data_IF_577600190867
#
_entry.id   IF_577600190867
#
_cell.length_a   1.000
_cell.length_b   1.000
_cell.length_c   1.000
_cell.angle_alpha   90.00
_cell.angle_beta   90.00
_cell.angle_gamma   90.00
#
_symmetry.space_group_name_H-M   'P 1'
#
loop_
_entity.id
_entity.type
_entity.pdbx_description
1 polymer ?
#
# COMPACT_ATOMS: atom_id res chain seq x y z
N UNK A 1 -2.88 -18.53 -1.46
CA UNK A 1 -3.41 -18.49 -0.41
C UNK A 1 -3.44 -17.11 0.16
N UNK A 2 -4.20 -16.66 1.39
CA UNK A 2 -4.84 -15.78 1.41
C UNK A 2 -2.98 -14.51 2.18
N UNK A 3 -3.45 -13.17 1.62
CA UNK A 3 -2.37 -12.13 1.38
C UNK A 3 -2.91 -11.14 2.65
N UNK A 4 -3.71 -11.52 3.65
CA UNK A 4 -3.72 -10.72 4.93
C UNK A 4 -4.58 -11.47 5.94
N UNK A 5 -4.08 -11.24 7.26
CA UNK A 5 -5.10 -11.86 8.27
C UNK A 5 -5.97 -10.77 8.95
N UNK A 6 -6.82 -11.35 9.57
CA UNK A 6 -7.73 -10.76 10.48
C UNK A 6 -7.69 -11.49 11.53
N UNK A 7 -7.52 -10.72 12.52
CA UNK A 7 -8.16 -11.15 14.00
C UNK A 7 -9.17 -11.03 15.03
N UNK A 8 -10.19 -11.93 14.80
CA UNK A 8 -11.26 -11.67 15.35
C UNK A 8 -11.12 -12.59 16.88
N UNK A 9 -11.82 -11.59 17.74
CA UNK A 9 -12.17 -12.15 19.11
C UNK A 9 -13.25 -11.57 19.68
N UNK A 10 -13.77 -12.16 20.14
CA UNK A 10 -15.19 -13.24 20.88
C UNK A 10 -15.21 -14.28 21.90
N UNK A 11 -16.07 -13.66 23.01
CA UNK A 11 -16.47 -14.92 23.84
C UNK A 11 -17.24 -15.55 23.87
N UNK A 12 -18.16 -15.52 22.45
CA UNK A 12 -19.21 -16.15 21.72
C UNK A 12 -18.71 -16.95 20.32
N UNK A 13 -18.52 -18.07 20.40
CA UNK A 13 -18.19 -19.15 19.25
C UNK A 13 -19.38 -18.64 18.42
N UNK A 14 -20.52 -18.16 18.12
CA UNK A 14 -21.23 -18.21 17.01
C UNK A 14 -20.67 -17.22 16.60
N UNK A 15 -20.72 -16.02 16.94
CA UNK A 15 -19.42 -14.67 16.57
C UNK A 15 -18.39 -14.94 16.12
N UNK A 16 -17.94 -16.23 16.27
CA UNK A 16 -16.31 -16.11 16.15
C UNK A 16 -16.78 -17.61 14.67
N UNK A 17 -17.85 -17.97 14.43
CA UNK A 17 -17.74 -19.12 13.04
C UNK A 17 -18.55 -18.22 11.79
N UNK A 18 -19.46 -16.98 12.66
CA UNK A 18 -19.51 -15.58 11.46
C UNK A 18 -18.32 -15.38 10.74
N UNK A 19 -17.58 -14.42 11.79
CA UNK A 19 -16.32 -14.17 11.44
C UNK A 19 -15.47 -14.79 10.61
N UNK A 20 -15.30 -16.49 11.12
CA UNK A 20 -14.76 -17.04 10.00
C UNK A 20 -15.07 -17.15 8.42
N UNK A 21 -16.61 -17.30 8.30
CA UNK A 21 -17.01 -17.63 7.52
C UNK A 21 -16.60 -16.26 6.55
N UNK A 22 -17.39 -15.29 6.91
CA UNK A 22 -17.11 -14.00 6.25
C UNK A 22 -16.03 -13.72 5.98
N UNK A 23 -14.52 -14.09 6.88
CA UNK A 23 -13.34 -13.85 6.26
C UNK A 23 -13.06 -14.72 4.85
N UNK A 24 -13.23 -16.30 5.51
CA UNK A 24 -13.35 -17.16 4.00
C UNK A 24 -13.90 -16.70 3.14
N UNK A 25 -14.76 -16.11 2.69
CA UNK A 25 -15.50 -15.39 1.82
C UNK A 25 -14.76 -14.31 0.85
N UNK A 26 -14.08 -13.68 1.93
CA UNK A 26 -13.35 -12.67 1.62
C UNK A 26 -12.00 -12.72 1.26
N UNK A 27 -11.83 -14.16 1.34
CA UNK A 27 -10.07 -14.54 0.75
C UNK A 27 -8.98 -14.41 2.01
N UNK A 28 -9.49 -13.64 3.14
CA UNK A 28 -8.81 -13.10 4.07
C UNK A 28 -8.76 -14.30 5.61
N UNK A 29 -7.11 -14.40 5.98
CA UNK A 29 -6.59 -15.53 6.74
C UNK A 29 -6.97 -14.96 8.16
N UNK A 30 -8.05 -15.92 8.74
CA UNK A 30 -8.73 -15.96 9.95
C UNK A 30 -7.62 -16.56 11.13
N UNK A 31 -7.49 -15.24 12.17
CA UNK A 31 -7.23 -15.89 13.44
C UNK A 31 -8.27 -15.61 14.90
N UNK A 32 -9.17 -16.50 15.07
CA UNK A 32 -10.12 -16.24 15.85
C UNK A 32 -9.14 -16.64 17.42
N UNK A 33 -9.92 -15.88 18.15
CA UNK A 33 -9.43 -15.88 19.64
C UNK A 33 -10.63 -15.79 20.51
N UNK A 34 -10.30 -16.51 21.84
CA UNK A 34 -12.02 -16.66 22.55
C UNK A 34 -11.68 -15.79 23.68
N UNK A 35 -10.85 -14.64 23.61
CA UNK A 35 -10.71 -14.03 25.01
C UNK A 35 -9.33 -12.83 24.89
N UNK A 36 -9.07 -11.64 25.45
CA UNK A 36 -8.34 -10.63 24.81
C UNK A 36 -6.84 -11.16 25.57
N UNK A 37 -6.02 -12.15 26.31
CA UNK A 37 -5.30 -12.42 26.21
C UNK A 37 -4.72 -12.94 25.05
N UNK A 38 -5.70 -13.76 24.96
CA UNK A 38 -5.32 -14.66 23.25
C UNK A 38 -5.15 -13.77 22.61
N UNK A 39 -5.79 -12.60 21.97
CA UNK A 39 -5.75 -12.11 21.54
C UNK A 39 -4.41 -11.12 20.81
N UNK A 40 -4.08 -10.40 22.48
CA UNK A 40 -2.84 -9.95 22.33
C UNK A 40 -1.81 -10.65 22.41
N UNK A 41 -1.91 -11.97 22.65
CA UNK A 41 -0.32 -12.71 21.83
C UNK A 41 -0.61 -13.48 20.45
N UNK A 42 -1.51 -13.78 20.05
CA UNK A 42 -2.04 -14.28 18.95
C UNK A 42 -1.48 -12.46 17.89
N UNK A 43 -1.37 -11.57 18.20
CA UNK A 43 -1.38 -10.24 17.19
C UNK A 43 0.08 -9.97 17.61
N UNK A 44 0.94 -10.41 18.27
CA UNK A 44 2.20 -10.10 18.57
C UNK A 44 3.09 -11.36 17.99
N UNK A 45 2.54 -12.87 17.74
CA UNK A 45 3.14 -13.81 17.65
C UNK A 45 3.30 -13.86 15.76
N UNK A 46 3.55 -12.75 14.73
CA UNK A 46 3.05 -12.59 13.57
C UNK A 46 4.24 -13.50 12.77
N UNK A 47 5.43 -14.04 13.16
CA UNK A 47 6.58 -14.20 12.67
C UNK A 47 6.00 -15.21 11.13
N UNK A 48 5.33 -16.02 10.85
CA UNK A 48 5.11 -17.04 10.06
C UNK A 48 3.38 -17.01 9.22
N UNK A 49 2.60 -15.78 9.45
CA UNK A 49 1.17 -15.33 9.09
C UNK A 49 1.57 -14.08 7.83
N UNK A 50 0.31 -14.26 7.15
CA UNK A 50 0.37 -13.12 6.81
C UNK A 50 -0.02 -11.71 7.56
N UNK A 51 0.25 -10.38 6.92
CA UNK A 51 0.66 -9.58 7.85
C UNK A 51 -1.40 -9.24 8.24
N UNK A 52 -1.27 -8.63 9.76
CA UNK A 52 -2.54 -8.37 10.21
C UNK A 52 -2.92 -7.04 9.60
N UNK A 53 -4.24 -7.05 9.22
CA UNK A 53 -4.81 -6.13 8.82
C UNK A 53 -6.10 -5.46 9.46
N UNK A 54 -6.74 -6.58 9.98
CA UNK A 54 -8.09 -5.94 10.60
C UNK A 54 -7.25 -6.17 12.12
N UNK A 55 -8.83 -5.58 13.07
CA UNK A 55 -8.64 -6.53 14.25
C UNK A 55 -10.65 -6.28 14.25
N UNK A 56 -11.05 -7.31 14.49
CA UNK A 56 -12.33 -7.52 15.06
C UNK A 56 -12.73 -7.97 16.89
N UNK A 57 -12.62 -7.25 17.37
CA UNK A 57 -12.77 -7.40 18.67
C UNK A 57 -13.87 -7.18 19.22
N UNK A 58 -14.70 -8.27 20.61
CA UNK A 58 -15.90 -7.62 21.20
C UNK A 58 -15.24 -6.71 22.08
N UNK A 59 -16.02 -6.31 22.81
CA UNK A 59 -15.62 -4.94 23.59
C UNK A 59 -15.64 -5.79 25.24
N UNK A 60 -16.82 -6.46 25.34
CA UNK A 60 -16.35 -7.20 26.94
C UNK A 60 -15.74 -8.60 26.08
N UNK A 61 -14.49 -8.51 26.46
CA UNK A 61 -14.40 -9.85 26.08
C UNK A 61 -13.53 -10.47 27.66
N UNK A 62 -13.38 -11.67 27.82
CA UNK A 62 -12.53 -12.41 29.36
C UNK A 62 -11.06 -11.62 29.15
N UNK A 63 -10.52 -11.94 30.45
CA UNK A 63 -9.44 -11.95 30.67
C UNK A 63 -8.75 -10.24 30.68
N UNK A 64 -9.18 -9.57 29.34
CA UNK A 64 -8.70 -8.13 28.96
C UNK A 64 -9.86 -7.86 28.01
N UNK A 65 -10.46 -6.88 28.09
CA UNK A 65 -11.39 -6.02 27.10
C UNK A 65 -11.07 -5.64 25.99
N UNK A 66 -11.30 -5.58 25.16
CA UNK A 66 -11.10 -5.08 23.66
C UNK A 66 -10.65 -3.66 23.52
N UNK A 67 -10.67 -2.66 24.66
CA UNK A 67 -10.61 -1.62 24.96
C UNK A 67 -8.90 -1.48 25.28
N UNK A 68 -8.44 -2.54 26.08
CA UNK A 68 -7.27 -3.06 26.55
C UNK A 68 -6.49 -3.57 25.87
N UNK A 69 -7.07 -4.26 24.95
CA UNK A 69 -6.56 -4.90 23.73
C UNK A 69 -6.06 -3.80 22.80
N UNK A 70 -7.09 -2.56 21.94
CA UNK A 70 -6.55 -1.67 21.22
C UNK A 70 -5.34 -0.84 21.66
N UNK A 71 -5.73 -0.61 22.92
CA UNK A 71 -4.02 0.08 23.57
C UNK A 71 -3.27 -0.46 23.97
N UNK A 72 -3.49 -1.48 24.77
CA UNK A 72 -1.97 -2.36 23.96
C UNK A 72 -1.57 -2.25 22.74
N UNK A 73 -2.31 -2.82 21.81
CA UNK A 73 -1.81 -2.33 20.21
C UNK A 73 -1.43 -1.57 19.61
N UNK A 74 -1.77 -0.09 20.48
CA UNK A 74 -1.60 1.13 19.88
C UNK A 74 0.07 1.71 20.36
N UNK A 75 0.77 0.65 21.38
CA UNK A 75 2.01 0.73 21.62
C UNK A 75 2.96 0.77 21.00
N UNK A 76 2.29 -0.29 20.04
CA UNK A 76 3.38 -1.34 18.76
C UNK A 76 3.29 -0.34 17.60
N UNK A 77 4.18 -0.15 17.32
CA UNK A 77 4.28 0.46 15.75
C UNK A 77 3.97 -0.35 14.90
N UNK A 78 4.08 -1.53 15.13
CA UNK A 78 3.19 -2.37 13.29
C UNK A 78 2.22 -2.53 13.51
N UNK A 79 1.91 -2.20 14.78
CA UNK A 79 0.02 -2.08 15.05
C UNK A 79 -0.31 -1.53 15.23
N UNK A 80 -0.26 -0.50 15.62
CA UNK A 80 -1.04 0.97 15.89
C UNK A 80 -1.60 1.38 14.71
N UNK A 81 -1.47 0.76 13.71
CA UNK A 81 -2.00 1.85 12.09
C UNK A 81 -2.91 0.83 11.34
N UNK A 82 -3.07 -0.77 12.07
CA UNK A 82 -4.28 -1.88 12.35
C UNK A 82 -5.77 -1.24 12.58
N UNK A 83 -6.66 -1.37 11.24
CA UNK A 83 -7.61 -0.77 11.80
C UNK A 83 -8.43 -1.63 12.86
N UNK A 84 -8.98 -1.51 13.39
CA UNK A 84 -10.22 -2.15 14.17
C UNK A 84 -11.59 -1.89 14.44
N UNK A 85 -12.48 -2.56 14.00
CA UNK A 85 -13.85 -3.12 13.84
C UNK A 85 -14.35 -3.34 15.83
N UNK A 86 -15.29 -2.39 16.28
CA UNK A 86 -15.71 -2.99 17.48
C UNK A 86 -16.99 -3.80 18.16
N UNK A 87 -17.23 -4.85 18.43
CA UNK A 87 -18.38 -5.43 18.56
C UNK A 87 -19.14 -5.20 19.95
N UNK A 88 -20.02 -3.75 19.81
CA UNK A 88 -20.60 -3.97 20.87
C UNK A 88 -22.05 -4.42 21.54
N UNK A 89 -21.98 -4.77 22.94
CA UNK A 89 -23.80 -5.09 23.43
C UNK A 89 -24.33 -3.98 23.06
N UNK A 90 -25.99 -3.97 23.08
CA UNK A 90 -26.46 -3.18 23.35
C UNK A 90 -26.68 -2.53 24.38
N UNK A 91 -26.52 -3.08 26.05
CA UNK A 91 -26.31 -2.77 27.53
C UNK A 91 -25.01 -1.57 27.31
N UNK A 92 -24.18 -1.44 26.40
CA UNK A 92 -23.52 -0.81 26.55
C UNK A 92 -23.69 1.15 26.16
N UNK A 93 -23.77 1.66 27.12
CA UNK A 93 -24.38 2.87 26.97
C UNK A 93 -23.80 3.98 25.66
N UNK A 94 -24.73 4.97 24.93
CA UNK A 94 -24.19 5.63 23.79
C UNK A 94 -22.59 6.54 24.35
N UNK A 95 -22.71 6.81 25.53
CA UNK A 95 -21.04 7.17 25.92
C UNK A 95 -20.11 5.95 25.61
N UNK A 96 -20.21 4.95 25.62
CA UNK A 96 -19.22 3.93 25.49
C UNK A 96 -19.08 4.00 23.86
N UNK A 97 -19.89 4.23 22.87
CA UNK A 97 -19.58 4.13 21.77
C UNK A 97 -19.28 5.39 21.31
N UNK A 98 -19.34 6.72 21.99
CA UNK A 98 -18.48 7.67 21.68
C UNK A 98 -16.89 7.52 22.40
N UNK A 99 -16.38 6.57 22.96
CA UNK A 99 -15.87 6.63 23.80
C UNK A 99 -14.69 5.12 22.84
N UNK A 100 -15.10 4.20 22.54
CA UNK A 100 -15.06 3.39 21.43
C UNK A 100 -14.00 4.05 19.94
N UNK A 101 -14.52 4.52 19.96
CA UNK A 101 -13.71 5.81 18.53
C UNK A 101 -12.76 6.86 19.30
N UNK A 102 -12.70 7.60 20.70
CA UNK A 102 -12.13 7.63 21.08
C UNK A 102 -10.77 7.26 21.71
N UNK A 103 -11.00 5.92 21.82
CA UNK A 103 -9.74 5.02 22.45
C UNK A 103 -9.42 3.77 20.85
N UNK A 104 -9.41 4.38 20.00
CA UNK A 104 -9.01 3.73 18.69
C UNK A 104 -9.79 2.71 18.12
N UNK A 105 -10.84 2.38 18.62
CA UNK A 105 -11.43 1.93 16.88
C UNK A 105 -11.62 2.87 15.82
N UNK A 106 -11.74 2.14 14.95
CA UNK A 106 -12.24 2.93 13.46
C UNK A 106 -13.70 2.72 12.99
N UNK A 107 -14.11 1.80 13.49
CA UNK A 107 -15.64 1.95 13.59
C UNK A 107 -16.45 0.59 14.48
N UNK A 108 -17.58 0.48 14.42
CA UNK A 108 -18.46 -0.50 15.37
C UNK A 108 -19.09 -1.37 14.81
N UNK A 109 -20.05 -2.18 14.92
CA UNK A 109 -20.81 -3.30 15.05
C UNK A 109 -22.03 -3.21 15.95
N UNK A 110 -22.83 -2.88 16.28
CA UNK A 110 -23.92 -3.36 17.91
C UNK A 110 -24.57 -4.68 17.39
N UNK A 111 -24.67 -5.15 18.50
CA UNK A 111 -24.98 -6.38 18.79
C UNK A 111 -26.91 -6.63 19.17
N UNK A 112 -27.48 -7.44 18.66
CA UNK A 112 -27.48 -8.08 17.66
C UNK A 112 -26.94 -8.00 15.91
N UNK A 113 -26.53 -8.47 15.46
CA UNK A 113 -26.29 -7.97 14.15
C UNK A 113 -26.29 -9.50 13.14
N UNK A 114 -26.41 -9.46 12.15
CA UNK A 114 -26.54 -10.55 11.24
C UNK A 114 -25.57 -10.55 10.38
N UNK A 115 -24.88 -11.80 9.58
CA UNK A 115 -23.54 -11.93 8.85
C UNK A 115 -23.48 -11.34 7.54
N UNK A 116 -24.63 -10.73 7.10
CA UNK A 116 -24.07 -9.48 6.25
C UNK A 116 -23.66 -8.53 6.61
N UNK A 117 -24.33 -7.89 7.52
CA UNK A 117 -23.82 -6.25 7.86
C UNK A 117 -22.10 -6.73 8.80
N UNK A 118 -21.75 -7.68 9.22
CA UNK A 118 -20.45 -8.12 9.83
C UNK A 118 -19.99 -8.36 8.34
N UNK A 119 -19.88 -8.88 7.19
CA UNK A 119 -19.38 -8.96 6.13
C UNK A 119 -19.21 -7.85 5.72
N UNK A 120 -20.16 -7.02 5.46
CA UNK A 120 -19.94 -5.45 4.72
C UNK A 120 -19.26 -4.60 5.73
N UNK A 121 -18.94 -4.70 6.94
CA UNK A 121 -17.82 -3.91 7.86
C UNK A 121 -16.47 -4.29 7.06
N UNK A 122 -16.67 -5.61 7.62
CA UNK A 122 -15.43 -6.11 6.88
C UNK A 122 -14.87 -5.86 5.25
N UNK A 123 -15.81 -6.21 4.42
CA UNK A 123 -15.48 -5.67 3.09
C UNK A 123 -15.21 -4.39 3.11
N UNK A 124 -15.91 -3.25 3.48
CA UNK A 124 -15.46 -1.67 3.48
C UNK A 124 -14.10 -1.83 4.54
N UNK A 125 -13.74 -2.15 5.54
CA UNK A 125 -12.55 -1.70 6.50
C UNK A 125 -11.17 -2.28 5.66
N UNK A 126 -11.58 -3.52 4.44
CA UNK A 126 -10.99 -3.76 4.02
C UNK A 126 -10.60 -3.89 2.70
N UNK A 127 -11.59 -3.04 2.24
CA UNK A 127 -11.45 -2.65 0.77
C UNK A 127 -9.95 -1.82 0.43
N UNK A 128 -9.30 -0.99 0.77
CA UNK A 128 -8.36 -0.40 0.60
C UNK A 128 -6.82 -1.85 0.57
N UNK A 129 -7.40 -2.53 1.42
CA UNK A 129 -6.25 -3.41 1.24
C UNK A 129 -6.32 -4.21 0.12
N UNK A 130 -7.34 -4.60 -0.52
CA UNK A 130 -7.83 -5.75 -1.32
C UNK A 130 -7.40 -5.00 -2.41
N UNK A 131 -7.98 -3.69 -2.57
CA UNK A 131 -7.80 -2.70 -3.90
C UNK A 131 -6.70 -2.75 -4.11
N UNK A 132 -5.53 -2.95 -3.48
CA UNK A 132 -4.13 -2.65 -3.86
C UNK A 132 -3.44 -4.65 -3.69
N UNK A 133 -4.08 -5.47 -3.25
CA UNK A 133 -3.37 -7.28 -3.35
C UNK A 133 -3.77 -7.58 -5.01
N UNK A 134 -4.64 -7.02 -5.65
CA UNK A 134 -4.92 -7.37 -6.68
C UNK A 134 -3.65 -7.09 -8.04
N UNK A 135 -3.14 -7.82 -8.96
CA UNK A 135 -2.06 -6.92 -9.62
C UNK A 135 -2.69 -6.31 -10.06
N UNK A 136 -1.75 -4.73 -10.87
CA UNK A 136 -2.50 -3.43 -11.08
C UNK A 136 -2.69 -4.26 -12.76
N UNK A 137 -4.16 -3.75 -13.03
CA UNK A 137 -4.98 -4.20 -14.17
C UNK A 137 -4.47 -3.87 -15.69
N UNK A 138 -3.70 -3.02 -15.95
CA UNK A 138 -2.67 -2.46 -16.45
C UNK A 138 -1.65 -3.36 -17.13
N UNK A 139 -0.85 -3.50 -15.73
CA UNK A 139 0.77 -4.04 -15.95
C UNK A 139 0.75 -5.40 -15.56
N UNK A 140 -0.25 -5.90 -14.87
CA UNK A 140 -0.44 -7.08 -14.04
C UNK A 140 0.55 -7.01 -12.81
N UNK A 141 1.49 -6.20 -12.71
CA UNK A 141 2.35 -6.03 -11.48
C UNK A 141 1.92 -6.07 -10.14
N UNK A 142 2.26 -6.46 -8.83
CA UNK A 142 1.95 -6.28 -7.49
C UNK A 142 2.07 -4.93 -7.01
N UNK A 143 0.89 -4.86 -6.18
CA UNK A 143 0.91 -3.19 -5.34
C UNK A 143 1.72 -3.54 -4.14
N UNK A 144 1.41 -2.39 -3.69
CA UNK A 144 1.82 -1.67 -2.44
C UNK A 144 2.14 -2.62 -1.20
N UNK A 145 0.87 -4.33 -1.38
CA UNK A 145 1.34 -4.98 -0.12
C UNK A 145 2.34 -5.96 0.06
N UNK A 146 2.09 -6.50 -1.59
CA UNK A 146 3.46 -7.40 -2.07
C UNK A 146 4.76 -6.73 -1.26
N UNK A 147 5.08 -5.39 -2.06
CA UNK A 147 6.38 -4.53 -1.56
C UNK A 147 6.63 -4.71 -0.59
N UNK A 148 5.86 -4.38 0.69
CA UNK A 148 5.35 -4.20 2.19
C UNK A 148 6.48 -5.09 2.60
N UNK A 149 4.94 -6.79 2.23
CA UNK A 149 5.89 -8.24 2.28
C UNK A 149 7.51 -8.61 2.24
N UNK A 150 7.93 -7.90 0.75
CA UNK A 150 8.91 -8.21 0.40
C UNK A 150 10.29 -7.28 1.30
N UNK A 151 9.88 -6.04 1.51
CA UNK A 151 10.56 -5.51 2.18
C UNK A 151 10.92 -5.61 3.86
N UNK A 152 9.74 -5.89 4.46
CA UNK A 152 9.89 -6.59 5.62
C UNK A 152 10.57 -7.54 5.81
N UNK A 153 10.14 -8.62 4.45
CA UNK A 153 11.03 -10.04 5.01
C UNK A 153 12.82 -9.98 5.08
N UNK A 154 13.12 -8.82 4.03
CA UNK A 154 14.32 -8.39 3.81
C UNK A 154 15.31 -7.49 5.35
N UNK A 155 14.43 -6.62 5.89
CA UNK A 155 14.52 -6.08 7.23
C UNK A 155 14.73 -7.20 8.06
N UNK A 156 13.81 -8.55 8.50
CA UNK A 156 13.91 -9.22 8.97
C UNK A 156 14.80 -10.56 9.08
N UNK A 157 15.31 -10.43 7.51
CA UNK A 157 16.90 -11.19 7.46
C UNK A 157 17.74 -10.61 7.98
N UNK A 158 17.88 -9.18 8.04
CA UNK A 158 19.19 -8.03 8.17
C UNK A 158 19.67 -7.86 6.79
N UNK A 159 19.09 -7.97 5.63
CA UNK A 159 19.62 -7.59 4.38
C UNK A 159 19.71 -6.15 4.13
N UNK A 160 21.14 -5.93 3.68
CA UNK A 160 21.04 -4.29 3.01
C UNK A 160 20.21 -5.06 1.55
N UNK A 161 19.61 -3.44 1.14
CA UNK A 161 18.43 -3.32 -0.09
C UNK A 161 18.17 -1.39 -0.44
N UNK A 162 18.35 -1.18 -1.82
CA UNK A 162 17.58 -0.03 -2.02
C UNK A 162 16.40 -0.22 -2.61
N UNK A 163 15.42 1.14 -2.44
CA UNK A 163 14.06 0.84 -2.95
C UNK A 163 14.89 2.22 -4.37
N UNK A 164 14.36 2.01 -5.51
CA UNK A 164 14.28 3.11 -6.29
C UNK A 164 12.84 3.29 -6.67
N UNK A 165 12.30 4.20 -6.28
CA UNK A 165 11.25 4.94 -6.17
C UNK A 165 11.10 6.10 -7.78
N UNK A 166 9.89 6.08 -8.68
CA UNK A 166 9.87 6.71 -9.62
C UNK A 166 8.33 7.39 -9.83
N UNK A 167 7.88 8.41 -10.20
CA UNK A 167 6.76 8.31 -10.98
C UNK A 167 6.91 9.41 -12.16
N UNK A 168 5.67 9.22 -13.14
CA UNK A 168 5.74 10.19 -14.61
C UNK A 168 5.17 11.50 -14.02
N UNK A 169 6.07 12.15 -14.61
CA UNK A 169 5.55 13.72 -14.40
C UNK A 169 4.61 14.03 -15.51
N UNK A 170 3.93 14.66 -14.94
CA UNK A 170 2.63 15.16 -16.20
C UNK A 170 2.13 13.88 -16.84
N UNK A 171 1.93 12.90 -16.40
CA UNK A 171 1.15 11.92 -16.64
C UNK A 171 -0.54 12.19 -16.99
N UNK A 172 -0.86 12.97 -16.05
CA UNK A 172 -2.66 12.92 -15.75
C UNK A 172 -2.78 14.03 -16.93
N UNK A 173 -2.06 15.01 -17.33
CA UNK A 173 -2.39 16.10 -18.02
C UNK A 173 -1.91 15.12 -19.87
N UNK A 174 -0.84 14.65 -19.76
CA UNK A 174 -0.87 13.73 -21.16
C UNK A 174 -2.55 12.86 -21.03
N UNK A 175 -2.96 12.09 -20.15
CA UNK A 175 -3.86 11.44 -20.38
C UNK A 175 -5.30 12.04 -20.82
N UNK A 176 -5.46 13.58 -20.16
CA UNK A 176 -6.37 14.53 -20.55
C UNK A 176 -6.46 14.69 -22.04
N UNK A 177 -4.87 14.85 -22.30
CA UNK A 177 -5.17 15.43 -23.51
C UNK A 177 -5.05 14.08 -24.89
N UNK A 178 -4.27 13.17 -24.79
CA UNK A 178 -4.15 11.96 -25.60
C UNK A 178 -5.59 10.79 -25.28
N UNK A 179 -6.02 10.82 -24.00
CA UNK A 179 -6.93 9.98 -23.88
C UNK A 179 -6.12 8.64 -22.48
N UNK A 180 -6.77 7.86 -21.80
CA UNK A 180 -6.14 7.14 -21.06
C UNK A 180 -5.82 5.85 -21.49
N UNK A 181 -6.29 5.46 -22.87
CA UNK A 181 -5.65 4.12 -23.52
C UNK A 181 -4.78 4.72 -24.11
N UNK A 182 -3.95 5.91 -24.44
CA UNK A 182 -2.21 5.87 -24.72
C UNK A 182 -2.29 6.01 -23.41
N UNK A 183 -2.33 6.57 -22.25
CA UNK A 183 -1.63 6.23 -21.05
C UNK A 183 -1.28 5.26 -20.41
N UNK A 184 -2.20 4.02 -20.60
CA UNK A 184 -2.06 2.66 -20.48
C UNK A 184 -0.92 2.25 -21.48
N UNK A 185 -0.57 2.53 -22.09
CA UNK A 185 0.32 2.16 -23.83
C UNK A 185 1.57 2.79 -22.42
N UNK A 186 1.73 4.16 -22.22
CA UNK A 186 2.90 4.86 -21.63
C UNK A 186 3.44 3.81 -20.42
N UNK A 187 2.45 3.45 -19.82
CA UNK A 187 2.33 2.44 -18.65
C UNK A 187 3.11 1.37 -19.24
N UNK A 188 2.72 0.13 -20.00
CA UNK A 188 3.37 -0.74 -20.89
C UNK A 188 4.69 -0.70 -21.26
N UNK A 189 4.66 0.56 -21.28
CA UNK A 189 6.32 0.83 -22.49
C UNK A 189 7.22 1.03 -20.72
N UNK A 190 6.98 1.49 -20.35
CA UNK A 190 7.67 1.41 -18.69
C UNK A 190 7.82 0.67 -18.11
N UNK A 191 7.34 -0.95 -17.62
CA UNK A 191 6.93 -1.47 -17.22
C UNK A 191 8.29 -2.44 -18.31
N UNK A 192 8.33 -2.58 -19.34
CA UNK A 192 8.72 -3.00 -20.49
C UNK A 192 10.45 -2.18 -20.28
N UNK A 193 10.59 -1.23 -20.18
CA UNK A 193 11.68 -0.31 -19.76
C UNK A 193 12.35 -0.50 -18.59
N UNK A 194 11.38 -0.96 -17.54
CA UNK A 194 11.86 -1.29 -16.41
C UNK A 194 12.83 -2.58 -16.06
N UNK A 195 12.09 -3.46 -16.67
CA UNK A 195 12.89 -5.35 -16.99
C UNK A 195 13.93 -4.91 -17.62
N UNK A 196 14.06 -4.31 -18.84
CA UNK A 196 15.11 -4.08 -19.79
C UNK A 196 16.56 -3.54 -18.81
N UNK A 197 15.99 -2.15 -18.05
CA UNK A 197 17.28 -1.71 -17.31
C UNK A 197 17.25 -2.76 -16.02
N UNK A 198 16.98 -3.30 -15.14
CA UNK A 198 17.24 -4.51 -14.20
C UNK A 198 18.03 -5.42 -15.61
N UNK A 199 17.90 -5.72 -16.19
CA UNK A 199 18.78 -6.99 -16.93
C UNK A 199 19.96 -5.95 -17.11
N UNK A 200 19.85 -5.04 -17.80
CA UNK A 200 21.35 -4.04 -18.09
C UNK A 200 22.19 -3.65 -16.87
N UNK A 201 21.50 -3.74 -15.57
CA UNK A 201 22.01 -3.24 -14.15
C UNK A 201 22.55 -4.62 -13.69
N UNK A 202 22.49 -5.81 -14.44
CA UNK A 202 22.68 -7.08 -13.52
C UNK A 202 22.30 -7.37 -12.31
N UNK A 203 21.10 -7.19 -12.37
CA UNK A 203 20.18 -7.63 -10.77
C UNK A 203 19.51 -8.69 -11.32
N UNK A 204 19.29 -9.95 -10.69
CA UNK A 204 18.81 -11.43 -10.67
C UNK A 204 17.46 -11.03 -10.85
N UNK A 205 16.52 -11.65 -11.25
CA UNK A 205 15.50 -11.49 -11.15
C UNK A 205 14.30 -11.63 -9.78
N UNK A 206 15.27 -12.74 -9.25
CA UNK A 206 14.81 -13.70 -8.11
C UNK A 206 15.35 -12.18 -6.93
N UNK A 207 16.17 -11.68 -6.92
CA UNK A 207 16.75 -10.35 -5.78
C UNK A 207 16.11 -9.21 -6.44
N UNK A 208 15.21 -9.19 -7.04
CA UNK A 208 14.20 -7.42 -7.69
C UNK A 208 12.97 -8.01 -7.49
N UNK A 209 12.19 -7.03 -6.67
CA UNK A 209 11.01 -7.20 -6.90
C UNK A 209 10.30 -5.62 -7.09
N UNK A 210 9.69 -5.53 -8.53
CA UNK A 210 8.81 -4.54 -9.12
C UNK A 210 7.57 -4.36 -8.90
N UNK A 211 6.85 -3.08 -8.57
CA UNK A 211 5.55 -3.03 -7.50
C UNK A 211 5.18 -1.38 -8.27
N UNK A 212 3.62 -1.63 -8.81
CA UNK A 212 3.02 -0.76 -9.27
C UNK A 212 2.14 -0.28 -8.13
N UNK A 213 2.25 0.83 -7.82
CA UNK A 213 1.66 1.35 -6.48
C UNK A 213 0.65 2.19 -6.65
N UNK A 214 0.03 2.60 -7.76
CA UNK A 214 -0.82 3.61 -8.19
C UNK A 214 -0.49 4.40 -9.63
N UNK A 215 -1.56 4.61 -10.18
CA UNK A 215 -1.51 5.23 -11.65
C UNK A 215 0.25 5.72 -12.18
N UNK A 216 0.82 6.41 -12.15
CA UNK A 216 2.44 6.09 -12.64
C UNK A 216 3.40 6.31 -11.48
N UNK A 217 2.63 5.99 -10.38
CA UNK A 217 3.86 5.59 -9.17
C UNK A 217 4.30 3.90 -9.32
N UNK A 218 5.69 3.87 -9.09
CA UNK A 218 6.59 2.70 -8.74
C UNK A 218 7.49 2.42 -8.56
N UNK A 219 7.47 1.30 -7.31
CA UNK A 219 8.94 1.18 -6.30
C UNK A 219 9.62 -0.29 -7.12
N UNK A 220 11.11 -0.07 -7.56
CA UNK A 220 11.78 -1.26 -7.45
C UNK A 220 12.52 -1.35 -6.19
N UNK A 221 12.70 -2.40 -5.68
CA UNK A 221 13.51 -2.85 -4.65
C UNK A 221 14.66 -4.01 -4.72
N UNK A 222 15.96 -3.48 -4.96
CA UNK A 222 17.20 -4.19 -5.56
C UNK A 222 17.90 -4.28 -4.49
N UNK A 223 18.96 -5.17 -5.23
CA UNK A 223 20.33 -5.21 -4.39
C UNK A 223 21.22 -3.57 -3.95
N UNK A 224 21.27 -3.80 -2.53
CA UNK A 224 22.45 -2.73 -2.43
C UNK A 224 23.29 -2.41 -3.58
N UNK A 225 23.75 -0.95 -3.58
CA UNK A 225 24.65 -0.71 -4.88
C UNK A 225 24.01 -0.74 -6.01
N UNK A 226 22.50 -1.46 -6.01
CA UNK A 226 22.38 -0.83 -7.68
C UNK A 226 21.30 0.16 -7.80
N UNK A 227 20.80 0.21 -6.72
CA UNK A 227 19.74 1.68 -7.10
C UNK A 227 20.26 2.71 -8.74
N UNK A 228 21.06 3.72 -8.31
CA UNK A 228 21.37 4.46 -8.62
C UNK A 228 21.95 4.02 -10.05
N UNK A 229 22.35 3.31 -10.66
CA UNK A 229 22.74 2.32 -12.16
C UNK A 229 21.12 2.17 -12.50
N UNK A 230 20.19 1.53 -11.39
CA UNK A 230 18.92 1.24 -12.25
C UNK A 230 18.09 2.69 -12.36
N UNK A 231 18.27 3.81 -11.56
CA UNK A 231 18.19 5.57 -11.47
C UNK A 231 18.40 6.06 -13.08
N UNK A 232 19.44 6.00 -13.54
CA UNK A 232 20.73 6.88 -14.26
C UNK A 232 19.88 6.21 -15.71
N UNK A 233 20.10 4.60 -15.36
CA UNK A 233 19.32 3.78 -16.70
C UNK A 233 17.39 4.08 -17.04
N UNK A 234 17.02 4.22 -16.21
CA UNK A 234 15.88 4.55 -16.13
C UNK A 234 15.76 5.90 -16.78
N UNK A 235 16.18 6.73 -16.30
CA UNK A 235 15.62 8.21 -16.52
C UNK A 235 16.22 9.02 -18.00
N UNK A 236 17.44 8.17 -18.86
CA UNK A 236 18.00 8.03 -20.07
C UNK A 236 16.71 7.17 -20.95
N UNK A 237 16.24 6.68 -20.72
CA UNK A 237 15.91 5.43 -21.43
C UNK A 237 14.28 5.97 -21.76
N UNK A 238 13.68 6.55 -20.42
CA UNK A 238 12.46 6.91 -20.61
C UNK A 238 12.62 8.18 -21.13
N UNK A 239 13.55 8.93 -21.32
CA UNK A 239 13.31 10.56 -22.23
C UNK A 239 13.53 9.47 -23.63
N UNK A 240 14.19 8.79 -24.15
CA UNK A 240 14.52 8.46 -25.11
C UNK A 240 12.57 7.55 -25.98
N UNK A 241 12.52 7.02 -24.89
CA UNK A 241 11.00 7.03 -25.22
C UNK A 241 9.43 6.72 -25.59
N UNK A 242 9.72 7.78 -24.52
CA UNK A 242 8.44 8.72 -24.66
C UNK A 242 8.28 9.89 -25.37
N UNK A 243 9.15 10.38 -26.00
CA UNK A 243 9.08 10.99 -27.27
C UNK A 243 8.20 10.12 -27.95
N UNK A 244 7.94 8.96 -28.42
CA UNK A 244 7.19 8.17 -29.48
C UNK A 244 5.54 8.84 -29.41
N UNK A 245 5.33 8.72 -28.00
CA UNK A 245 3.82 9.17 -28.01
C UNK A 245 3.53 10.25 -28.18
N UNK A 246 4.54 11.64 -28.52
CA UNK A 246 4.17 12.87 -29.17
C UNK A 246 4.19 13.25 -30.93
N UNK A 247 3.52 14.70 -30.91
CA UNK A 247 3.68 14.94 -32.53
C UNK A 247 5.39 15.36 -32.14
N UNK A 248 5.47 15.55 -33.59
CA UNK A 248 6.80 15.98 -33.92
C UNK A 248 7.35 17.87 -33.43
N UNK A 249 5.86 18.20 -33.68
CA UNK A 249 5.45 19.73 -33.28
C UNK A 249 5.91 20.06 -31.77
N UNK A 250 5.38 19.27 -30.85
CA UNK A 250 5.35 19.09 -29.39
C UNK A 250 6.50 18.95 -29.01
N UNK A 251 7.16 17.73 -30.05
CA UNK A 251 8.57 17.49 -29.34
C UNK A 251 9.82 18.49 -29.93
N UNK A 252 9.35 18.94 -30.60
CA UNK A 252 9.95 20.49 -30.94
C UNK A 252 10.13 21.67 -29.91
N UNK A 253 8.16 21.55 -29.82
CA UNK A 253 7.80 22.72 -28.13
C UNK A 253 8.21 22.46 -27.60
N UNK A 254 8.20 21.09 -26.60
CA UNK A 254 9.06 20.46 -25.19
C UNK A 254 7.60 20.83 -24.56
N UNK A 255 6.52 21.11 -25.10
CA UNK A 255 4.86 21.40 -23.84
C UNK A 255 3.77 20.80 -25.26
N UNK A 256 2.91 20.52 -24.37
CA UNK A 256 1.57 20.23 -24.90
C UNK A 256 0.62 21.57 -24.38
N UNK A 257 -0.63 21.82 -25.12
CA UNK A 257 -1.55 22.35 -24.81
C UNK A 257 -2.28 22.03 -24.58
N UNK A 258 -3.68 22.24 -23.48
CA UNK A 258 -4.37 21.85 -23.13
C UNK A 258 -5.09 23.06 -22.64
N UNK A 259 -6.85 22.55 -22.64
CA UNK A 259 -7.36 23.96 -22.01
C UNK A 259 -8.13 23.63 -20.59
N UNK A 260 -7.68 24.20 -19.69
CA UNK A 260 -8.57 24.03 -17.89
C UNK A 260 -9.85 23.65 -18.26
N UNK A 261 -10.32 23.58 -17.61
CA UNK A 261 -12.17 24.18 -17.02
C UNK A 261 -12.83 25.19 -16.98
N UNK A 262 -11.87 25.76 -17.34
CA UNK A 262 -12.23 27.10 -17.39
C UNK A 262 -12.26 27.63 -18.97
N UNK A 263 -11.54 27.24 -19.90
CA UNK A 263 -11.36 27.25 -21.31
C UNK A 263 -10.05 27.90 -21.44
N UNK A 264 -9.38 28.07 -20.41
CA UNK A 264 -7.70 28.49 -20.28
C UNK A 264 -7.00 28.38 -20.80
N UNK A 265 -5.67 28.66 -21.57
CA UNK A 265 -4.98 27.74 -22.39
C UNK A 265 -3.84 27.48 -21.24
N UNK A 266 -3.36 26.34 -20.97
CA UNK A 266 -2.27 25.82 -20.20
C UNK A 266 -1.43 25.48 -21.08
N UNK A 267 0.12 25.30 -20.18
CA UNK A 267 1.00 24.68 -20.86
C UNK A 267 1.21 23.36 -20.11
N UNK A 268 1.69 22.52 -20.66
CA UNK A 268 2.52 21.65 -19.73
C UNK A 268 3.44 20.49 -20.27
N UNK A 269 4.57 20.68 -19.66
CA UNK A 269 5.76 19.59 -20.07
C UNK A 269 5.73 18.45 -20.45
N UNK A 270 6.53 17.77 -21.49
CA UNK A 270 6.13 16.39 -21.85
C UNK A 270 7.09 15.41 -20.48
N UNK A 271 6.43 14.82 -20.77
CA UNK A 271 6.49 13.77 -19.61
C UNK A 271 7.84 13.33 -19.25
N UNK A 272 8.47 13.68 -18.02
CA UNK A 272 9.99 12.80 -17.38
C UNK A 272 9.81 11.82 -16.12
N UNK A 273 10.64 11.32 -15.90
CA UNK A 273 10.61 11.35 -14.64
C UNK A 273 11.37 11.57 -13.51
N UNK A 274 10.70 12.07 -12.62
CA UNK A 274 10.56 11.92 -11.31
C UNK A 274 11.32 10.35 -10.09
N UNK A 275 12.62 10.90 -9.64
CA UNK A 275 12.95 9.52 -9.00
C UNK A 275 14.06 9.40 -7.66
N UNK A 276 13.89 9.03 -6.79
CA UNK A 276 14.59 8.85 -5.76
C UNK A 276 14.78 7.52 -5.48
N UNK A 277 15.99 7.10 -4.91
CA UNK A 277 17.05 6.18 -4.67
C UNK A 277 17.18 6.05 -2.95
N UNK A 278 16.58 5.24 -2.21
CA UNK A 278 16.38 4.74 -0.95
C UNK A 278 17.16 4.27 -0.58
N UNK A 279 18.51 4.04 0.64
CA UNK A 279 19.07 2.97 0.65
C UNK A 279 18.75 2.26 2.46
N UNK A 280 18.48 1.22 2.12
CA UNK A 280 18.19 0.68 3.16
C UNK A 280 18.80 -0.40 4.28
N UNK A 281 19.22 0.10 5.46
CA UNK A 281 19.99 -1.51 6.06
C UNK A 281 19.10 -1.09 7.40
N UNK A 282 19.52 -2.53 8.23
CA UNK A 282 18.52 -2.94 9.36
C UNK A 282 18.86 -2.01 10.37
N UNK A 283 19.88 -1.10 10.41
CA UNK A 283 19.82 -0.38 11.67
C UNK A 283 19.10 0.90 11.39
N UNK A 284 18.79 1.49 9.96
CA UNK A 284 18.43 2.69 9.57
C UNK A 284 16.55 2.54 9.87
N UNK A 285 16.01 1.54 9.83
CA UNK A 285 14.54 1.25 10.07
C UNK A 285 14.00 0.57 10.41
N UNK A 286 13.13 0.56 11.63
CA UNK A 286 12.51 -0.26 12.22
C UNK A 286 11.45 -0.84 12.11
N UNK A 287 10.56 0.10 11.15
CA UNK A 287 9.13 -0.58 10.32
C UNK A 287 8.91 0.07 9.27
N UNK A 288 8.02 -0.39 8.40
CA UNK A 288 7.35 -0.29 6.48
C UNK A 288 7.53 1.26 6.98
N UNK A 289 6.76 1.48 7.77
CA UNK A 289 5.83 3.08 7.96
C UNK A 289 6.59 4.10 8.03
N UNK A 290 7.77 4.18 8.16
CA UNK A 290 9.17 4.89 8.35
C UNK A 290 9.79 5.01 7.13
N UNK A 291 10.00 3.67 6.12
CA UNK A 291 10.77 3.43 4.99
C UNK A 291 9.70 4.31 4.18
N UNK A 292 8.65 4.34 4.04
CA UNK A 292 7.66 4.68 2.94
C UNK A 292 7.45 6.24 3.14
N UNK A 293 7.79 6.67 4.98
CA UNK A 293 7.75 8.05 5.08
C UNK A 293 8.77 8.43 4.08
N UNK A 294 9.74 8.30 4.44
CA UNK A 294 11.16 8.92 3.81
C UNK A 294 11.29 8.37 2.26
N UNK A 295 10.97 7.47 1.66
CA UNK A 295 10.66 7.24 0.30
C UNK A 295 9.68 8.61 -0.30
N UNK A 296 8.76 8.67 0.10
CA UNK A 296 7.91 10.06 -0.39
C UNK A 296 8.59 11.62 -0.37
N UNK A 297 8.88 11.19 1.47
CA UNK A 297 10.27 12.78 1.13
C UNK A 297 11.02 12.90 0.00
N UNK A 298 11.60 11.80 -0.29
CA UNK A 298 13.00 12.05 -1.27
C UNK A 298 12.42 11.99 -2.74
N UNK A 299 11.00 11.54 -2.87
CA UNK A 299 10.41 11.74 -4.20
C UNK A 299 9.71 12.95 -4.37
N UNK A 300 9.38 13.79 -3.34
CA UNK A 300 8.55 14.72 -3.21
C UNK A 300 9.91 15.89 -3.84
N UNK A 301 11.19 15.58 -2.86
CA UNK A 301 12.11 16.52 -3.46
C UNK A 301 12.78 16.48 -4.62
N UNK A 302 12.74 14.96 -5.06
CA UNK A 302 13.13 15.20 -6.34
C UNK A 302 12.34 15.52 -7.42
N UNK A 303 10.94 15.65 -7.79
CA UNK A 303 10.02 16.61 -8.18
C UNK A 303 9.97 18.03 -8.09
N UNK A 304 10.35 18.49 -7.06
CA UNK A 304 10.39 19.80 -7.27
C UNK A 304 11.77 20.03 -7.16
N UNK A 305 12.83 19.65 -7.27
CA UNK A 305 14.33 20.04 -7.51
C UNK A 305 14.33 20.02 -9.19
N UNK A 306 13.22 18.87 -10.08
CA UNK A 306 12.81 18.95 -11.77
C UNK A 306 12.33 20.07 -11.76
N UNK A 307 10.96 20.94 -11.70
CA UNK A 307 10.65 21.81 -12.15
C UNK A 307 11.55 23.22 -12.42
N UNK A 308 12.34 23.28 -11.80
CA UNK A 308 13.43 24.66 -12.14
C UNK A 308 13.80 24.68 -13.18
N UNK A 309 13.87 23.27 -14.56
CA UNK A 309 14.71 23.82 -15.58
C UNK A 309 13.73 22.92 -16.67
#
# INVERSE_FOLDING_TARGET
MPAYSVLAASSDPAILDMAKAALTEENLSAILCGDGAEALESAQTVKDRPPLRLLVLEACLPKSDGFEVIRALSENPELKTVPCLMLLDPKQSPAARKSSVRLGADDYLQKPFEMNELRAKIHSMTKHFRAHAAPHPVTALPGHPELESQVLARINRGEAFELVCFDINHFRPFNDHYGTEKGDEVIRMTVQLIRNVLKTAGAAADEVALSHIDGDDFVILAPAGKGDKIRAGLKEKFQSEVQKFYSKEEIRKGFIFQKDREDKDQIFPLMRLSTAVLSAAKEKFSHYGQLVAEMNEALHQAKVGSSDV
#
